data_IF_424237523120
#
_entry.id   IF_424237523120
#
_cell.length_a   1.000
_cell.length_b   1.000
_cell.length_c   1.000
_cell.angle_alpha   90.00
_cell.angle_beta   90.00
_cell.angle_gamma   90.00
#
_symmetry.space_group_name_H-M   'P 1'
#
loop_
_entity.id
_entity.type
_entity.pdbx_description
1 polymer ?
#
# COMPACT_ATOMS: atom_id res chain seq x y z
N UNK A 1 15.06 -8.07 1.39
CA UNK A 1 14.72 -5.90 2.00
C UNK A 1 13.18 -6.31 2.76
N UNK A 2 13.12 -6.63 4.29
CA UNK A 2 12.18 -6.94 4.67
C UNK A 2 11.20 -5.61 5.19
N UNK A 3 9.82 -6.08 4.50
CA UNK A 3 8.42 -5.01 4.65
C UNK A 3 8.09 -4.74 6.30
N UNK A 4 8.84 -4.76 7.11
CA UNK A 4 7.85 -4.69 8.65
C UNK A 4 8.12 -3.38 8.98
N UNK A 5 7.25 -3.37 10.27
CA UNK A 5 6.98 -2.20 10.76
C UNK A 5 7.98 -1.92 11.08
N UNK A 6 8.14 -0.46 11.32
CA UNK A 6 9.70 0.43 11.85
C UNK A 6 10.51 0.21 10.87
N UNK A 7 10.50 -0.19 9.10
CA UNK A 7 11.59 -0.16 7.94
C UNK A 7 11.66 1.17 7.49
N UNK A 8 12.87 1.98 7.49
CA UNK A 8 13.22 2.97 6.87
C UNK A 8 13.35 3.04 5.48
N UNK A 9 12.84 3.81 4.52
CA UNK A 9 13.11 4.04 3.47
C UNK A 9 13.33 5.75 3.13
N UNK A 10 14.91 5.87 1.73
CA UNK A 10 14.65 7.20 1.85
C UNK A 10 14.47 7.52 1.13
N UNK A 11 13.90 6.68 0.07
CA UNK A 11 12.86 7.46 -1.51
C UNK A 11 12.15 6.35 -1.73
N UNK A 12 10.89 6.87 -2.42
CA UNK A 12 9.70 5.94 -2.98
C UNK A 12 10.68 4.85 -3.77
N UNK A 13 11.42 4.92 -4.99
CA UNK A 13 12.08 4.34 -5.53
C UNK A 13 12.44 3.14 -4.26
N UNK A 14 13.33 3.26 -3.27
CA UNK A 14 13.76 2.45 -2.38
C UNK A 14 12.13 1.20 -2.13
N UNK A 15 11.43 1.99 -1.78
CA UNK A 15 10.28 1.34 -0.83
C UNK A 15 9.71 0.36 -2.16
N UNK A 16 9.79 0.74 -2.99
CA UNK A 16 8.94 0.41 -4.03
C UNK A 16 10.00 -1.32 -5.06
N UNK A 17 10.60 -0.82 -4.78
CA UNK A 17 12.31 -1.76 -4.84
C UNK A 17 11.78 -3.19 -3.77
N UNK A 18 11.58 -2.71 -2.48
CA UNK A 18 11.51 -3.40 -1.33
C UNK A 18 9.84 -3.74 -1.51
N UNK A 19 8.90 -3.08 -2.19
CA UNK A 19 7.89 -3.70 -2.21
C UNK A 19 8.02 -4.92 -3.04
N UNK A 20 8.70 -4.93 -4.12
CA UNK A 20 8.68 -5.89 -5.10
C UNK A 20 9.20 -7.26 -5.21
N UNK A 21 10.34 -6.89 -3.90
CA UNK A 21 11.12 -7.97 -3.75
C UNK A 21 9.90 -8.96 -2.60
N UNK A 22 9.45 -8.14 -1.83
CA UNK A 22 7.94 -8.63 -0.78
C UNK A 22 7.39 -9.63 -1.96
N UNK A 23 6.54 -9.10 -2.72
CA UNK A 23 5.51 -9.33 -3.72
C UNK A 23 5.74 -10.75 -4.33
N UNK A 24 7.34 -10.76 -4.70
CA UNK A 24 7.89 -12.09 -5.02
C UNK A 24 7.97 -13.11 -4.14
N UNK A 25 8.74 -12.35 -2.90
CA UNK A 25 8.94 -13.83 -2.07
C UNK A 25 7.69 -14.11 -1.13
N UNK A 26 6.85 -13.99 -1.11
CA UNK A 26 5.51 -14.29 -0.38
C UNK A 26 4.38 -14.60 -1.76
N UNK A 27 4.69 -14.17 -2.82
CA UNK A 27 3.77 -14.64 -3.79
C UNK A 27 2.35 -13.92 -3.71
N UNK A 28 2.73 -12.57 -3.28
CA UNK A 28 1.39 -11.43 -3.30
C UNK A 28 1.53 -10.63 -4.30
N UNK A 29 0.18 -9.57 -4.50
CA UNK A 29 0.12 -8.63 -5.84
C UNK A 29 -0.62 -7.43 -4.96
N UNK A 30 0.44 -6.93 -4.69
CA UNK A 30 0.37 -6.02 -4.03
C UNK A 30 -0.22 -4.52 -4.77
N UNK A 31 -1.37 -3.55 -4.61
CA UNK A 31 -1.76 -2.28 -5.02
C UNK A 31 -1.89 -1.27 -4.09
N UNK A 32 -1.51 -0.32 -4.86
CA UNK A 32 -1.56 1.12 -4.13
C UNK A 32 -3.31 1.36 -3.64
N UNK A 33 -3.62 1.01 -2.76
CA UNK A 33 -5.23 1.42 -2.44
C UNK A 33 -5.52 2.95 -2.26
N UNK A 34 -4.51 4.00 -1.31
CA UNK A 34 -4.63 5.14 -1.02
C UNK A 34 -3.28 6.23 -1.23
N UNK A 35 -3.12 7.12 -1.51
CA UNK A 35 -2.03 7.63 -1.32
C UNK A 35 -1.95 9.25 -0.95
N UNK A 36 -1.40 9.90 -0.39
CA UNK A 36 -1.69 11.56 -0.33
C UNK A 36 0.13 11.87 -0.98
N UNK A 37 0.10 12.84 -1.55
CA UNK A 37 1.40 13.56 -1.97
C UNK A 37 1.36 14.60 -0.92
N UNK A 38 3.36 14.80 -0.78
CA UNK A 38 4.03 15.46 -0.83
C UNK A 38 3.15 17.02 -0.55
N UNK A 39 3.07 17.74 -1.63
CA UNK A 39 2.56 18.38 -1.51
C UNK A 39 0.91 18.93 -1.11
N UNK A 40 0.61 17.78 -0.96
CA UNK A 40 -0.88 17.63 -0.62
C UNK A 40 -1.07 17.62 1.13
N UNK A 41 0.25 17.19 1.69
CA UNK A 41 1.03 17.34 2.98
C UNK A 41 1.08 18.27 3.53
N UNK A 42 1.89 18.89 2.25
CA UNK A 42 2.43 20.49 3.02
C UNK A 42 1.38 21.70 3.37
N UNK A 43 0.56 21.60 2.01
CA UNK A 43 -0.57 22.55 2.06
C UNK A 43 -1.58 22.33 3.45
N UNK A 44 -1.91 21.18 3.80
CA UNK A 44 -2.04 21.31 5.39
C UNK A 44 -1.30 21.15 6.61
N UNK A 45 0.03 21.47 6.32
CA UNK A 45 0.99 21.27 7.27
C UNK A 45 2.33 22.08 6.71
N UNK A 46 1.72 23.50 6.88
CA UNK A 46 2.94 24.84 6.44
C UNK A 46 4.00 24.52 7.17
N UNK A 47 4.39 23.93 8.19
CA UNK A 47 5.44 23.82 9.49
C UNK A 47 6.50 22.81 8.73
N UNK A 48 6.21 21.60 7.97
CA UNK A 48 6.99 20.51 7.79
C UNK A 48 7.21 20.23 6.40
N UNK A 49 8.94 20.85 6.46
CA UNK A 49 8.93 20.45 4.92
C UNK A 49 9.20 18.80 4.55
N UNK A 50 8.68 18.88 3.53
CA UNK A 50 8.88 17.00 2.83
C UNK A 50 10.04 17.18 1.76
N UNK A 51 10.83 15.75 1.68
CA UNK A 51 11.82 15.94 0.86
C UNK A 51 10.88 15.36 -0.31
N UNK A 52 11.33 16.00 -1.69
CA UNK A 52 10.55 15.68 -2.72
C UNK A 52 10.87 14.03 -3.06
N UNK A 53 12.10 13.51 -2.91
CA UNK A 53 12.46 12.29 -3.41
C UNK A 53 11.46 11.26 -2.48
N UNK A 54 11.05 11.28 -1.65
CA UNK A 54 10.06 10.38 -1.03
C UNK A 54 8.30 10.59 -1.72
N UNK A 55 8.07 11.64 -2.30
CA UNK A 55 6.88 11.75 -3.41
C UNK A 55 5.71 11.42 -2.64
N UNK A 56 5.12 11.05 -2.13
CA UNK A 56 4.16 10.54 -0.98
C UNK A 56 4.56 10.42 0.52
N UNK A 57 3.47 11.05 1.78
CA UNK A 57 3.25 11.89 2.54
C UNK A 57 2.97 10.10 3.57
N UNK A 58 2.11 9.45 2.73
CA UNK A 58 1.44 8.63 3.27
C UNK A 58 0.94 7.76 1.88
N UNK A 59 1.21 6.18 2.17
CA UNK A 59 1.08 5.34 0.99
C UNK A 59 0.01 4.31 1.76
N UNK A 60 -0.86 3.55 1.50
CA UNK A 60 -1.61 2.14 1.88
C UNK A 60 -1.43 1.30 1.01
N UNK A 61 -1.05 0.34 0.80
CA UNK A 61 -1.24 -0.76 0.25
C UNK A 61 -2.02 -1.68 0.67
N UNK A 62 -2.71 -2.39 -0.35
CA UNK A 62 -3.52 -3.56 -0.02
C UNK A 62 -3.16 -4.94 -0.95
N UNK A 63 -3.42 -5.92 -0.81
CA UNK A 63 -3.66 -7.16 -1.63
C UNK A 63 -4.99 -6.91 -2.91
N UNK A 64 -4.22 -7.42 -4.35
CA UNK A 64 -5.33 -7.06 -5.52
C UNK A 64 -7.07 -7.75 -4.89
N UNK A 65 -6.45 -8.74 -4.02
CA UNK A 65 -8.15 -9.23 -3.62
C UNK A 65 -8.63 -8.58 -2.15
N UNK A 66 -8.01 -7.82 -2.17
CA UNK A 66 -8.30 -6.23 -0.98
C UNK A 66 -8.51 -5.34 -1.52
N UNK A 67 -9.00 -4.17 -0.56
CA UNK A 67 -9.70 -2.79 -1.40
C UNK A 67 -10.83 -2.84 -0.83
N UNK A 68 -11.65 -1.50 -1.90
CA UNK A 68 -13.18 -1.40 -1.29
C UNK A 68 -13.47 -2.17 -2.43
N UNK A 69 -14.63 -2.67 -1.08
CA UNK A 69 -16.00 -3.79 -2.44
C UNK A 69 -16.80 -2.77 -3.12
N UNK A 70 -17.29 -2.85 -4.52
CA UNK A 70 -18.01 -1.68 -5.20
C UNK A 70 -19.66 -2.44 -4.29
N UNK A 71 -20.06 -1.41 -3.73
CA UNK A 71 -21.54 -1.58 -3.58
C UNK A 71 -22.49 -1.22 -4.58
N UNK A 72 -23.07 -2.13 -5.04
CA UNK A 72 -23.82 -1.81 -6.16
C UNK A 72 -25.50 -1.39 -5.88
N UNK A 73 -25.50 -0.10 -6.45
CA UNK A 73 -27.40 0.19 -6.16
C UNK A 73 -28.48 -0.30 -7.31
N UNK A 74 -28.04 -1.36 -7.94
CA UNK A 74 -28.23 -1.63 -9.61
C UNK A 74 -29.60 -3.28 -9.07
N UNK A 75 -30.33 -2.71 -9.57
CA UNK A 75 -31.46 -4.24 -9.86
C UNK A 75 -30.88 -5.79 -10.00
N UNK A 76 -29.74 -5.87 -10.36
CA UNK A 76 -28.89 -7.08 -10.34
C UNK A 76 -28.74 -7.71 -11.89
N UNK A 77 -28.73 -7.31 -13.07
CA UNK A 77 -28.89 -7.68 -14.09
C UNK A 77 -27.76 -8.08 -14.69
N UNK A 78 -26.41 -7.64 -14.35
CA UNK A 78 -25.09 -8.08 -14.61
C UNK A 78 -24.21 -9.38 -13.70
N UNK A 79 -24.07 -10.23 -14.97
CA UNK A 79 -23.44 -11.42 -14.39
C UNK A 79 -22.19 -11.37 -14.25
N UNK A 80 -21.47 -10.18 -14.16
CA UNK A 80 -19.79 -9.82 -13.40
C UNK A 80 -19.66 -9.32 -12.29
N UNK A 81 -18.80 -10.60 -11.70
CA UNK A 81 -18.68 -10.63 -10.13
C UNK A 81 -17.32 -9.86 -10.06
N UNK A 82 -17.32 -9.25 -9.10
CA UNK A 82 -15.80 -8.61 -8.58
C UNK A 82 -14.83 -9.87 -8.07
N UNK A 83 -13.80 -9.61 -8.56
CA UNK A 83 -12.77 -10.24 -7.67
C UNK A 83 -12.26 -9.91 -7.04
N UNK A 84 -12.91 -9.16 -5.59
CA UNK A 84 -12.14 -8.58 -4.42
C UNK A 84 -13.09 -9.51 -3.12
N UNK A 85 -11.67 -10.04 -2.53
CA UNK A 85 -12.56 -11.18 -2.24
C UNK A 85 -12.37 -10.18 -0.19
N UNK A 86 -11.73 -9.14 -0.15
CA UNK A 86 -11.96 -8.21 0.85
C UNK A 86 -10.99 -8.72 1.61
N UNK A 87 -10.01 -9.20 1.25
CA UNK A 87 -8.85 -9.60 1.87
C UNK A 87 -8.60 -8.31 2.89
N UNK A 88 -7.86 -8.72 4.56
CA UNK A 88 -7.44 -8.08 5.48
C UNK A 88 -6.26 -7.31 5.07
N UNK A 89 -5.55 -7.72 4.33
CA UNK A 89 -3.69 -7.60 4.37
C UNK A 89 -3.68 -6.12 4.00
N UNK A 90 -2.86 -5.16 4.71
CA UNK A 90 -2.38 -3.74 4.35
C UNK A 90 -1.18 -3.75 4.78
N UNK A 91 -0.25 -2.72 4.14
CA UNK A 91 1.01 -2.38 4.62
C UNK A 91 0.43 -0.74 4.28
N UNK A 92 0.96 -0.10 5.81
CA UNK A 92 0.79 1.49 5.81
C UNK A 92 2.51 1.98 6.00
N UNK A 93 2.45 2.96 5.13
CA UNK A 93 4.00 3.43 4.79
C UNK A 93 3.39 5.09 5.24
N UNK A 94 4.25 5.65 5.92
CA UNK A 94 4.08 7.25 6.49
C UNK A 94 5.30 7.81 6.29
N UNK A 95 5.60 9.06 5.75
CA UNK A 95 6.90 10.11 6.18
C UNK A 95 6.74 9.97 7.84
N UNK A 96 8.39 9.80 7.92
CA UNK A 96 8.64 10.64 9.34
C UNK A 96 8.34 11.69 9.62
N UNK A 97 8.56 12.37 10.89
CA UNK A 97 7.89 13.67 11.59
C UNK A 97 9.00 14.45 11.01
N UNK A 98 10.04 14.05 10.23
CA UNK A 98 11.29 15.16 9.79
C UNK A 98 10.79 15.89 8.14
N UNK A 99 9.72 14.34 7.90
CA UNK A 99 9.40 14.63 6.37
C UNK A 99 10.43 14.01 5.90
N UNK A 100 11.45 13.83 5.88
CA UNK A 100 13.10 13.64 4.75
C UNK A 100 12.49 11.99 4.57
N UNK A 101 12.20 10.67 5.15
CA UNK A 101 12.37 9.27 4.93
C UNK A 101 10.63 8.83 4.78
N UNK A 102 10.41 7.69 4.58
CA UNK A 102 9.67 6.96 4.52
C UNK A 102 9.62 6.06 5.50
N UNK A 103 8.24 5.32 6.45
CA UNK A 103 8.52 4.64 7.23
C UNK A 103 7.46 3.68 6.94
N UNK A 104 7.48 2.06 7.62
CA UNK A 104 6.30 1.26 7.57
C UNK A 104 5.88 1.59 8.88
N UNK A 105 4.62 2.28 8.97
CA UNK A 105 4.04 2.16 10.27
C UNK A 105 3.13 1.25 10.75
N UNK A 106 2.69 0.36 9.41
CA UNK A 106 1.78 -0.92 10.36
C UNK A 106 1.54 -1.84 9.30
N UNK A 107 1.33 -3.61 9.46
CA UNK A 107 1.44 -4.02 8.51
C UNK A 107 0.50 -5.09 9.31
N UNK A 108 -0.37 -5.46 8.31
CA UNK A 108 -1.28 -6.81 8.65
C UNK A 108 -0.63 -7.85 7.66
N UNK A 109 0.28 -8.68 7.86
CA UNK A 109 0.36 -9.96 6.87
C UNK A 109 -0.89 -11.26 7.15
N UNK A 110 -1.82 -10.69 6.90
CA UNK A 110 -2.81 -11.67 6.83
C UNK A 110 -4.12 -11.97 5.82
N UNK A 111 -4.08 -12.73 5.21
CA UNK A 111 -4.73 -13.27 3.67
C UNK A 111 -6.09 -14.46 4.45
N UNK A 112 -7.18 -14.06 3.77
CA UNK A 112 -8.46 -14.78 3.68
C UNK A 112 -8.38 -15.48 2.37
N UNK A 113 -7.91 -15.65 1.64
CA UNK A 113 -7.15 -16.17 0.18
C UNK A 113 -6.27 -17.13 0.29
N UNK A 114 -6.62 -18.01 -1.09
CA UNK A 114 -4.79 -19.26 -0.95
C UNK A 114 -3.73 -17.48 -1.76
N UNK A 115 -2.83 -17.75 -1.01
CA UNK A 115 -1.30 -17.05 -1.90
C UNK A 115 -0.59 -18.36 -2.64
N UNK A 116 -0.92 -18.64 -3.56
CA UNK A 116 -0.26 -19.27 -4.46
C UNK A 116 1.07 -19.00 -4.96
N UNK A 117 2.06 -19.20 -4.73
CA UNK A 117 3.49 -19.59 -5.30
C UNK A 117 3.15 -20.52 -6.70
N UNK A 118 2.63 -19.49 -7.84
CA UNK A 118 2.25 -20.40 -8.98
C UNK A 118 3.56 -20.96 -9.73
N UNK A 119 4.15 -21.66 -9.45
CA UNK A 119 5.02 -22.80 -10.05
C UNK A 119 4.30 -23.32 -11.70
N UNK A 120 4.75 -22.49 -12.54
CA UNK A 120 4.60 -23.19 -14.00
C UNK A 120 5.85 -23.24 -14.16
#
# INVERSE_FOLDING_TARGET
>A
MSVQVGTEFESYEALTAAVRVYEEENFVNLIIRDTRTVEAAAKRNLRKTYNPAIKYSDIAFCCTYGGKQYVSHSTGKRNHKTTKKACPFYVKVRATADGQKLFVRDVLDTHNHDISEVSE
#
